data_IF_033295984902
#
_entry.id   IF_033295984902
#
_cell.length_a   1.000
_cell.length_b   1.000
_cell.length_c   1.000
_cell.angle_alpha   90.00
_cell.angle_beta   90.00
_cell.angle_gamma   90.00
#
_symmetry.space_group_name_H-M   'P 1'
#
loop_
_entity.id
_entity.type
_entity.pdbx_description
1 polymer ?
#
# COMPACT_ATOMS: atom_id res chain seq x y z
N UNK A 1 -19.83 1.14 -9.65
CA UNK A 1 -19.79 1.24 -8.23
C UNK A 1 -20.73 1.81 -8.21
N UNK A 2 -20.83 3.48 -8.69
CA UNK A 2 -21.56 4.46 -8.28
C UNK A 2 -23.44 3.53 -8.13
N UNK A 3 -23.41 3.07 -9.78
CA UNK A 3 -24.90 2.24 -10.08
C UNK A 3 -25.26 1.08 -9.17
N UNK A 4 -24.20 0.17 -9.17
CA UNK A 4 -24.64 -0.68 -8.09
C UNK A 4 -24.67 -0.25 -6.54
N UNK A 5 -23.97 1.00 -5.79
CA UNK A 5 -24.33 1.26 -4.76
C UNK A 5 -26.02 1.61 -4.59
N UNK A 6 -26.36 2.00 -6.04
CA UNK A 6 -27.90 3.12 -6.37
C UNK A 6 -28.81 1.96 -6.23
N UNK A 7 -28.47 1.16 -6.68
CA UNK A 7 -28.91 -0.01 -6.95
C UNK A 7 -29.86 -0.89 -5.36
N UNK A 8 -28.59 -1.33 -4.80
CA UNK A 8 -28.79 -1.76 -3.25
C UNK A 8 -29.52 -0.73 -2.18
N UNK A 9 -28.93 -0.18 -2.44
CA UNK A 9 -29.69 0.94 -1.57
C UNK A 9 -31.19 1.11 -1.69
N UNK A 10 -31.51 1.29 -3.11
CA UNK A 10 -33.08 1.04 -3.32
C UNK A 10 -33.59 0.12 -3.32
N UNK A 11 -33.07 -1.42 -3.34
CA UNK A 11 -33.71 -2.37 -3.27
C UNK A 11 -33.90 -3.13 -1.75
N UNK A 12 -32.58 -2.78 -1.02
CA UNK A 12 -32.36 -3.84 0.35
C UNK A 12 -32.88 -2.47 1.54
N UNK A 13 -33.17 -0.82 1.42
CA UNK A 13 -32.71 0.16 1.83
C UNK A 13 -31.30 0.42 2.50
N UNK A 14 -30.28 -0.43 3.51
CA UNK A 14 -29.08 -0.12 3.89
C UNK A 14 -27.95 0.03 3.00
N UNK A 15 -26.92 0.88 3.24
CA UNK A 15 -25.79 1.04 2.24
C UNK A 15 -24.93 -0.43 1.81
N UNK A 16 -24.38 -0.68 1.00
CA UNK A 16 -23.84 -1.60 0.48
C UNK A 16 -22.49 -1.99 1.60
N UNK A 17 -22.33 -2.81 2.51
CA UNK A 17 -21.08 -3.18 2.85
C UNK A 17 -19.84 -3.47 1.83
N UNK A 18 -19.01 -2.64 1.73
CA UNK A 18 -17.95 -2.66 1.36
C UNK A 18 -17.29 -3.98 0.85
N UNK A 19 -17.05 -5.07 1.49
CA UNK A 19 -16.62 -6.49 0.87
C UNK A 19 -17.64 -7.04 -0.29
N UNK A 20 -18.85 -6.79 -0.21
CA UNK A 20 -19.72 -6.87 -1.21
C UNK A 20 -19.97 -6.04 -2.77
N UNK A 21 -19.34 -5.16 -2.38
CA UNK A 21 -19.06 -3.86 -3.34
C UNK A 21 -17.62 -4.12 -4.07
N UNK A 22 -16.70 -4.59 -3.36
CA UNK A 22 -15.22 -5.15 -4.02
C UNK A 22 -15.39 -6.41 -4.85
N UNK A 23 -16.35 -7.33 -4.10
CA UNK A 23 -16.62 -8.72 -4.80
C UNK A 23 -17.13 -8.31 -6.22
N UNK A 24 -18.38 -7.56 -6.41
CA UNK A 24 -18.73 -7.33 -7.63
C UNK A 24 -18.04 -6.40 -8.00
N UNK A 25 -17.33 -5.94 -7.50
CA UNK A 25 -16.33 -4.93 -8.64
C UNK A 25 -15.46 -6.51 -9.43
N UNK A 26 -14.99 -6.86 -8.70
CA UNK A 26 -13.89 -8.04 -9.22
C UNK A 26 -14.19 -8.63 -9.96
N UNK A 27 -15.81 -9.38 -9.71
CA UNK A 27 -16.50 -10.00 -10.72
C UNK A 27 -16.32 -9.62 -12.17
N UNK A 28 -16.77 -8.27 -12.21
CA UNK A 28 -16.87 -7.52 -13.41
C UNK A 28 -15.50 -7.23 -13.96
N UNK A 29 -13.88 -7.06 -13.36
CA UNK A 29 -12.85 -5.91 -13.43
C UNK A 29 -12.38 -7.64 -13.93
N UNK A 30 -12.10 -8.98 -13.52
CA UNK A 30 -11.28 -9.66 -14.00
C UNK A 30 -12.14 -10.53 -14.41
N UNK A 31 -12.62 -11.26 -13.59
CA UNK A 31 -13.49 -12.65 -14.23
C UNK A 31 -14.34 -12.14 -15.38
N UNK A 32 -14.96 -11.30 -15.91
CA UNK A 32 -15.82 -11.55 -17.01
C UNK A 32 -14.47 -10.96 -18.35
N UNK A 33 -14.22 -10.87 -18.18
CA UNK A 33 -13.05 -9.35 -18.92
C UNK A 33 -11.51 -10.67 -18.94
N UNK A 34 -11.27 -11.68 -18.61
CA UNK A 34 -10.61 -12.57 -18.68
C UNK A 34 -10.93 -13.80 -19.01
N UNK A 35 -11.68 -14.35 -19.27
CA UNK A 35 -12.66 -15.58 -19.46
C UNK A 35 -13.68 -15.06 -20.96
N UNK A 36 -13.74 -14.20 -21.24
CA UNK A 36 -14.44 -13.54 -22.70
C UNK A 36 -12.88 -13.04 -23.89
N UNK A 37 -12.58 -13.93 -24.84
CA UNK A 37 -11.74 -13.55 -25.73
C UNK A 37 -12.03 -12.48 -25.99
N UNK A 38 -12.94 -11.48 -26.69
CA UNK A 38 -13.11 -10.26 -27.02
C UNK A 38 -12.86 -9.08 -26.07
N UNK A 39 -12.91 -9.57 -24.89
CA UNK A 39 -12.68 -8.37 -23.76
C UNK A 39 -11.02 -8.13 -23.36
N UNK A 40 -10.70 -7.00 -23.11
CA UNK A 40 -9.75 -6.80 -22.52
C UNK A 40 -9.37 -6.76 -21.19
N UNK A 41 -8.77 -7.02 -20.15
CA UNK A 41 -8.60 -6.43 -18.91
C UNK A 41 -8.69 -5.13 -18.61
N UNK A 42 -9.36 -4.56 -17.26
CA UNK A 42 -8.97 -2.90 -17.33
C UNK A 42 -7.67 -3.25 -16.46
N UNK A 43 -6.59 -2.02 -17.28
CA UNK A 43 -5.91 -2.03 -16.78
C UNK A 43 -5.14 -1.05 -15.97
N UNK A 44 -6.32 -1.02 -14.72
CA UNK A 44 -6.22 -0.07 -13.83
C UNK A 44 -6.45 -0.60 -12.12
N UNK A 45 -5.55 -0.31 -11.23
CA UNK A 45 -5.22 -0.83 -10.16
C UNK A 45 -6.67 0.23 -9.27
N UNK A 46 -7.60 -0.70 -8.69
CA UNK A 46 -8.15 0.53 -7.33
C UNK A 46 -7.92 0.24 -5.79
N UNK A 47 -7.96 1.23 -5.61
CA UNK A 47 -8.40 1.42 -3.93
C UNK A 47 -9.62 1.44 -3.27
N UNK A 48 -10.38 0.71 -2.69
CA UNK A 48 -11.76 0.87 -2.47
C UNK A 48 -11.46 1.33 -0.67
N UNK A 49 -11.82 2.45 -0.34
CA UNK A 49 -11.90 2.52 1.09
C UNK A 49 -13.49 2.39 1.85
N UNK A 50 -13.99 1.97 2.72
CA UNK A 50 -15.41 2.62 2.75
C UNK A 50 -15.45 1.72 4.70
N UNK A 51 -16.10 2.27 5.33
CA UNK A 51 -17.12 2.79 6.38
C UNK A 51 -18.17 1.34 6.44
N UNK A 52 -18.06 0.10 6.96
CA UNK A 52 -18.82 -0.58 7.18
C UNK A 52 -19.33 -0.71 8.79
N UNK A 53 -20.23 -1.47 8.93
CA UNK A 53 -20.63 -1.53 10.68
C UNK A 53 -19.42 -2.17 11.14
N UNK A 54 -18.88 -3.39 10.73
CA UNK A 54 -17.70 -3.85 11.39
C UNK A 54 -16.35 -2.91 11.16
N UNK A 55 -16.38 -1.69 10.66
CA UNK A 55 -15.17 -0.49 11.20
C UNK A 55 -15.10 -0.39 10.05
N UNK A 56 -13.57 0.33 9.42
CA UNK A 56 -12.95 1.35 8.22
C UNK A 56 -12.31 -0.27 7.74
N UNK A 57 -12.65 0.08 6.28
CA UNK A 57 -11.99 -1.46 5.33
C UNK A 57 -11.45 -0.42 3.99
N UNK A 58 -10.25 -1.60 3.95
CA UNK A 58 -9.52 -0.78 2.42
C UNK A 58 -9.37 -1.80 1.85
N UNK A 59 -9.70 -1.78 0.20
CA UNK A 59 -9.08 -3.10 -0.17
C UNK A 59 -8.83 -2.34 -1.76
N UNK A 60 -7.80 -3.43 -2.00
CA UNK A 60 -6.85 -2.86 -3.37
C UNK A 60 -7.52 -4.18 -4.28
N UNK A 61 -7.95 -3.79 -5.21
CA UNK A 61 -8.15 -4.32 -6.08
C UNK A 61 -7.14 -4.87 -7.70
N UNK A 62 -6.71 -5.56 -7.92
CA UNK A 62 -5.68 -6.28 -8.35
C UNK A 62 -6.15 -6.56 -10.04
N UNK A 63 -5.92 -5.91 -11.35
CA UNK A 63 -6.43 -6.09 -12.54
C UNK A 63 -6.27 -7.94 -13.11
N UNK A 64 -5.31 -8.53 -12.46
CA UNK A 64 -5.30 -9.79 -12.59
C UNK A 64 -6.43 -10.90 -12.09
N UNK A 65 -7.19 -10.25 -10.85
CA UNK A 65 -8.30 -10.73 -10.18
C UNK A 65 -8.08 -11.34 -9.64
N UNK A 66 -7.45 -10.28 -8.41
CA UNK A 66 -7.10 -10.83 -6.76
C UNK A 66 -7.75 -9.29 -5.99
N UNK A 67 -8.19 -9.58 -5.26
CA UNK A 67 -8.55 -8.65 -4.51
C UNK A 67 -7.79 -8.86 -2.70
N UNK A 68 -7.12 -8.03 -2.20
CA UNK A 68 -7.01 -8.00 -0.65
C UNK A 68 -7.28 -6.77 0.10
N UNK A 69 -7.28 -7.57 1.69
CA UNK A 69 -7.82 -6.68 2.50
C UNK A 69 -6.80 -5.58 3.16
N UNK A 70 -6.43 -4.62 3.30
CA UNK A 70 -5.32 -3.96 3.85
C UNK A 70 -5.79 -2.80 4.75
N UNK A 71 -4.69 -2.65 5.98
CA UNK A 71 -5.03 -1.90 6.89
C UNK A 71 -4.31 -0.31 6.07
N UNK A 72 -3.02 -0.26 5.53
CA UNK A 72 -2.51 0.24 4.78
C UNK A 72 -2.03 -0.26 3.50
N UNK A 73 -2.47 0.85 2.35
CA UNK A 73 -1.68 0.49 1.04
C UNK A 73 -1.48 1.86 0.33
N UNK A 74 -0.46 1.61 -1.11
CA UNK A 74 -0.15 2.63 -1.82
C UNK A 74 0.25 1.77 -2.96
N UNK A 75 -0.57 2.52 -3.93
CA UNK A 75 -0.86 2.44 -5.38
C UNK A 75 0.17 2.85 -6.07
N UNK A 76 1.07 3.19 -6.98
CA UNK A 76 1.64 4.41 -8.15
C UNK A 76 3.10 4.18 -8.04
N UNK A 77 2.99 5.04 -8.70
CA UNK A 77 4.89 4.86 -8.91
C UNK A 77 5.25 5.30 -7.54
N UNK A 78 6.64 4.68 -6.92
CA UNK A 78 7.34 4.84 -6.06
C UNK A 78 6.71 4.03 -5.04
N UNK A 79 5.09 3.20 -4.89
CA UNK A 79 4.48 2.56 -3.86
C UNK A 79 5.40 1.80 -3.15
N UNK A 80 6.44 0.92 -3.70
CA UNK A 80 7.64 0.69 -2.52
C UNK A 80 7.83 0.98 -1.75
N UNK A 81 8.84 2.29 -2.01
CA UNK A 81 9.12 3.11 -0.87
C UNK A 81 8.21 4.04 0.14
N UNK A 82 6.52 4.14 -0.40
CA UNK A 82 5.64 4.33 0.63
C UNK A 82 4.75 2.93 1.29
N UNK A 83 4.92 1.75 0.47
CA UNK A 83 4.50 0.90 1.67
C UNK A 83 5.77 0.27 2.76
N UNK A 84 7.48 0.48 2.35
CA UNK A 84 8.21 0.40 3.45
C UNK A 84 8.08 1.00 4.73
N UNK A 85 7.73 2.82 4.02
CA UNK A 85 7.72 4.08 5.31
C UNK A 85 6.15 3.77 5.70
N UNK A 86 4.97 3.28 5.29
CA UNK A 86 3.81 3.26 5.88
C UNK A 86 4.03 1.57 7.09
N UNK A 87 5.02 0.89 6.90
CA UNK A 87 5.17 -0.36 7.60
C UNK A 87 6.21 0.16 8.38
N UNK A 88 7.03 0.40 8.52
CA UNK A 88 8.44 1.81 9.28
C UNK A 88 7.67 2.65 10.55
N UNK A 89 6.22 3.38 10.63
CA UNK A 89 5.27 4.57 11.04
C UNK A 89 4.79 3.92 11.15
N UNK A 90 3.57 2.32 11.63
CA UNK A 90 2.57 2.33 11.85
C UNK A 90 2.16 3.06 12.78
N UNK A 91 2.94 2.92 13.82
CA UNK A 91 2.75 3.91 15.14
C UNK A 91 3.01 5.11 15.38
N UNK A 92 4.02 5.95 14.35
CA UNK A 92 4.52 7.18 14.90
C UNK A 92 4.68 8.48 13.20
N UNK A 93 3.18 9.03 13.79
CA UNK A 93 2.75 10.26 12.73
C UNK A 93 4.02 10.95 13.47
N UNK A 94 4.55 11.71 12.12
CA UNK A 94 5.16 13.05 12.20
C UNK A 94 5.71 12.84 10.82
N UNK A 95 5.34 13.78 9.91
CA UNK A 95 6.11 14.25 8.53
C UNK A 95 5.30 15.56 7.50
N UNK A 96 5.97 16.36 7.49
CA UNK A 96 5.79 17.83 6.95
C UNK A 96 5.27 17.09 5.78
N UNK A 97 4.01 17.64 5.02
CA UNK A 97 3.57 17.63 3.67
C UNK A 97 4.15 18.74 3.03
N UNK A 98 4.51 19.28 2.19
CA UNK A 98 4.64 20.42 1.50
C UNK A 98 3.59 20.65 0.09
N UNK A 99 2.48 21.18 0.70
CA UNK A 99 1.50 20.91 -0.38
C UNK A 99 1.70 21.80 -1.43
N UNK A 100 1.48 21.02 -2.10
CA UNK A 100 0.87 21.50 -4.03
C UNK A 100 -0.07 20.47 -4.87
N UNK A 101 0.37 19.02 -4.67
CA UNK A 101 -0.06 18.51 -5.22
C UNK A 101 -0.87 16.74 -4.57
N UNK A 102 -0.98 17.20 -3.30
CA UNK A 102 -1.87 15.81 -2.83
C UNK A 102 -3.27 15.92 -2.64
N UNK A 103 -4.34 15.17 -3.13
CA UNK A 103 -5.81 15.19 -2.82
C UNK A 103 -5.85 14.72 -1.91
N UNK A 104 -6.25 14.88 -0.58
CA UNK A 104 -6.84 14.02 0.67
C UNK A 104 -8.38 13.82 1.00
N UNK A 105 -8.82 12.95 0.67
CA UNK A 105 -10.06 12.30 1.14
C UNK A 105 -10.30 11.78 2.32
N UNK A 106 -11.22 12.39 3.15
CA UNK A 106 -11.51 12.04 4.45
C UNK A 106 -13.30 11.19 4.66
N UNK A 107 -12.84 9.98 5.39
CA UNK A 107 -14.23 9.12 5.71
C UNK A 107 -14.17 9.16 6.85
N UNK A 108 -15.53 9.29 7.96
CA UNK A 108 -15.30 9.53 8.89
C UNK A 108 -16.64 8.16 9.28
N UNK A 109 -16.78 8.09 10.46
CA UNK A 109 -18.18 7.72 11.43
C UNK A 109 -19.09 8.58 11.35
N UNK A 110 -20.57 8.16 10.56
CA UNK A 110 -21.57 9.36 10.91
C UNK A 110 -21.03 10.93 9.61
N UNK A 111 -19.64 10.36 8.86
CA UNK A 111 -19.64 11.59 7.90
C UNK A 111 -19.40 11.10 6.99
N UNK A 112 -19.89 11.75 5.57
CA UNK A 112 -19.83 11.37 4.35
C UNK A 112 -18.28 12.11 3.65
N UNK A 113 -17.92 11.36 2.68
CA UNK A 113 -17.00 11.38 2.05
C UNK A 113 -16.63 12.51 1.56
N UNK A 114 -15.61 13.24 2.24
CA UNK A 114 -15.59 14.43 1.84
C UNK A 114 -14.10 14.58 1.14
N UNK A 115 -13.87 15.36 -0.15
CA UNK A 115 -12.75 15.58 -0.96
C UNK A 115 -12.40 16.86 -0.25
N UNK A 116 -11.05 16.87 0.87
CA UNK A 116 -10.45 18.30 1.13
C UNK A 116 -10.49 19.16 -0.10
N UNK A 117 -9.92 20.28 0.22
CA UNK A 117 -10.12 21.94 -0.94
C UNK A 117 -8.65 21.91 -0.43
N UNK A 118 -7.92 22.34 -0.80
CA UNK A 118 -6.14 22.87 -1.30
C UNK A 118 -6.11 24.08 0.18
N UNK A 119 -7.02 24.57 0.38
CA UNK A 119 -7.40 25.42 1.63
C UNK A 119 -7.42 24.89 2.70
N UNK A 120 -8.09 23.49 2.86
CA UNK A 120 -8.49 22.95 4.31
C UNK A 120 -7.29 22.38 4.51
N UNK A 121 -6.57 21.45 3.35
CA UNK A 121 -5.35 20.88 3.34
C UNK A 121 -4.01 21.72 4.44
N UNK A 122 -3.85 23.08 3.25
CA UNK A 122 -3.24 24.20 4.18
C UNK A 122 -3.42 24.52 5.33
N UNK A 123 -4.54 24.52 5.96
CA UNK A 123 -4.85 25.17 7.74
C UNK A 123 -4.24 23.64 7.77
N UNK A 124 -4.79 22.14 7.78
CA UNK A 124 -4.25 21.11 8.21
C UNK A 124 -2.65 21.04 8.65
N UNK A 125 -1.85 21.45 7.01
CA UNK A 125 -0.75 21.17 7.20
C UNK A 125 -0.01 22.32 8.08
N UNK A 126 -0.24 24.11 8.55
CA UNK A 126 -0.01 25.02 9.61
C UNK A 126 -0.35 24.60 10.62
N UNK A 127 -0.86 23.83 10.73
CA UNK A 127 -1.57 23.09 12.09
C UNK A 127 -0.25 22.00 12.75
N UNK A 128 0.06 21.03 11.72
CA UNK A 128 1.10 20.42 11.71
C UNK A 128 2.42 21.14 11.68
N UNK A 129 2.68 22.23 11.30
CA UNK A 129 4.02 22.97 11.35
C UNK A 129 4.32 23.64 13.02
N UNK A 130 3.09 24.02 13.73
CA UNK A 130 3.36 24.77 14.88
C UNK A 130 3.58 24.10 15.71
N UNK A 131 3.73 22.91 15.83
CA UNK A 131 4.90 21.70 16.85
C UNK A 131 6.20 22.34 16.92
N UNK A 132 6.58 22.97 17.42
CA UNK A 132 8.63 23.31 17.81
C UNK A 132 9.45 21.68 17.39
N UNK A 133 9.86 21.45 17.08
CA UNK A 133 11.24 20.64 17.29
C UNK A 133 12.19 20.86 18.32
N UNK A 134 11.85 19.50 19.21
CA UNK A 134 13.24 19.16 20.08
C UNK A 134 13.97 18.71 19.43
N UNK A 135 15.35 19.05 19.40
CA UNK A 135 16.68 18.37 18.46
C UNK A 135 17.10 17.13 18.51
N UNK A 136 17.06 16.09 17.07
CA UNK A 136 18.05 15.30 17.09
C UNK A 136 19.34 15.55 16.18
N UNK A 137 20.30 16.03 16.94
CA UNK A 137 21.63 16.44 16.02
C UNK A 137 21.86 15.53 14.88
N UNK A 138 23.04 16.23 14.79
CA UNK A 138 23.84 15.63 12.96
C UNK A 138 24.62 14.20 13.43
N UNK A 139 24.66 13.86 12.21
CA UNK A 139 25.42 12.57 11.88
C UNK A 139 25.90 11.63 10.45
N UNK A 140 26.05 12.89 9.20
CA UNK A 140 26.40 12.25 8.21
C UNK A 140 27.37 11.49 8.29
N UNK A 141 27.50 10.32 7.52
CA UNK A 141 28.48 9.50 6.89
C UNK A 141 28.29 8.68 5.65
N UNK A 142 28.57 9.31 4.36
CA UNK A 142 28.16 8.41 3.48
C UNK A 142 29.63 7.66 3.02
N UNK A 143 29.52 6.23 2.83
CA UNK A 143 30.72 5.17 2.12
C UNK A 143 29.86 3.98 2.01
N UNK A 144 29.86 4.24 0.19
CA UNK A 144 30.27 2.99 -0.36
C UNK A 144 31.96 3.03 -0.46
N UNK A 145 32.32 1.71 -0.40
CA UNK A 145 33.06 0.78 -1.78
C UNK A 145 33.26 -0.92 -1.75
N UNK A 146 33.11 -0.42 -3.00
CA UNK A 146 33.29 -2.50 -3.30
C UNK A 146 33.84 -3.68 -3.05
N UNK A 147 33.05 -4.69 -3.33
CA UNK A 147 34.02 -5.83 -3.29
C UNK A 147 35.40 -6.21 -2.88
N UNK A 148 35.70 -7.45 -2.08
CA UNK A 148 36.01 -8.54 -2.08
C UNK A 148 35.98 -9.41 -1.36
N UNK A 149 35.99 -10.81 -1.92
CA UNK A 149 35.97 -12.19 -1.14
C UNK A 149 37.18 -12.21 0.00
N UNK A 150 37.16 -12.82 1.19
CA UNK A 150 38.43 -12.88 2.10
C UNK A 150 37.54 -14.53 3.07
N UNK A 151 38.14 -15.60 2.42
CA UNK A 151 37.77 -17.35 3.23
C UNK A 151 38.94 -16.73 4.56
N UNK A 152 38.52 -18.02 5.24
CA UNK A 152 39.49 -17.93 6.55
C UNK A 152 39.24 -18.22 7.61
N UNK A 153 38.52 -19.31 8.60
CA UNK A 153 40.12 -19.92 9.46
C UNK A 153 39.09 -21.55 9.99
N UNK A 154 39.80 -22.57 9.39
CA UNK A 154 40.66 -23.48 10.45
C UNK A 154 40.55 -24.49 9.46
N UNK A 155 41.60 -25.40 9.59
CA UNK A 155 43.00 -25.58 10.12
C UNK A 155 43.18 -26.83 10.25
N UNK A 156 45.00 -27.36 9.91
CA UNK A 156 45.90 -28.39 10.50
C UNK A 156 46.13 -29.21 9.30
N UNK A 157 46.93 -29.51 8.77
CA UNK A 157 48.20 -30.49 8.44
C UNK A 157 47.72 -31.88 7.91
N UNK A 158 48.41 -32.53 6.93
CA UNK A 158 49.02 -33.59 7.17
C UNK A 158 48.93 -33.93 6.20
N UNK A 159 49.88 -34.78 4.98
CA UNK A 159 50.17 -36.23 4.87
C UNK A 159 49.34 -36.68 3.77
N UNK A 160 49.97 -37.27 2.70
CA UNK A 160 49.95 -37.80 1.53
C UNK A 160 49.20 -38.93 1.04
N UNK A 161 48.32 -39.16 0.48
CA UNK A 161 48.71 -40.73 -0.56
C UNK A 161 47.62 -40.91 -1.92
N UNK A 162 48.23 -41.21 -2.14
CA UNK A 162 47.51 -41.85 -4.17
C UNK A 162 46.18 -42.51 -4.08
N UNK A 163 45.82 -42.75 -4.64
CA UNK A 163 44.22 -42.89 -5.38
C UNK A 163 44.05 -44.82 -5.41
N UNK A 164 42.92 -45.24 -5.80
CA UNK A 164 42.13 -45.38 -7.22
C UNK A 164 40.78 -45.74 -6.43
N UNK A 165 40.38 -45.85 -8.12
CA UNK A 165 38.79 -46.09 -8.89
C UNK A 165 38.22 -47.56 -8.10
N UNK A 166 37.13 -47.24 -8.51
CA UNK A 166 36.16 -48.63 -8.24
C UNK A 166 35.04 -48.27 -7.16
N UNK A 167 33.81 -48.19 -7.36
CA UNK A 167 32.62 -49.57 -8.07
C UNK A 167 31.70 -48.87 -8.13
#
# INVERSE_FOLDING_TARGET
MRSESVNHSFTYEPPLPVGRLVVKVHLVFSQVCTQRSWKRPYGVGLLVGGLDESGAHLYYNCPSGNYFKYQLFAIGSLSQAAKTYLERRFELQRKTLKSSLCTVSVLGVDEPFHLLDQESIQNVIDTFEKVPEEEEDAGEGEAEPEAAACQDVQGGSGDQDVAPMET
#
